data_IF_572165025062
#
_entry.id   IF_572165025062
#
_cell.length_a   1.000
_cell.length_b   1.000
_cell.length_c   1.000
_cell.angle_alpha   90.00
_cell.angle_beta   90.00
_cell.angle_gamma   90.00
#
_symmetry.space_group_name_H-M   'P 1'
#
loop_
_entity.id
_entity.type
_entity.pdbx_description
1 polymer ?
#
# COMPACT_ATOMS: atom_id res chain seq x y z
N UNK A 1 21.71 -19.35 -4.72
CA UNK A 1 21.17 -17.73 -4.58
C UNK A 1 19.46 -17.82 -4.17
N UNK A 2 19.23 -17.46 -2.82
CA UNK A 2 17.76 -17.52 -2.58
C UNK A 2 16.45 -17.50 -3.31
N UNK A 3 15.61 -17.72 -3.46
CA UNK A 3 14.18 -16.87 -4.36
C UNK A 3 13.98 -15.88 -3.75
N UNK A 4 13.87 -14.88 -4.47
CA UNK A 4 13.59 -13.38 -3.63
C UNK A 4 11.89 -13.58 -3.12
N UNK A 5 12.02 -12.59 -2.03
CA UNK A 5 10.42 -12.80 -1.81
C UNK A 5 9.38 -11.97 -2.64
N UNK A 6 8.13 -12.20 -2.20
CA UNK A 6 6.90 -11.47 -2.59
C UNK A 6 7.29 -10.30 -2.80
N UNK A 7 7.75 -9.53 -1.54
CA UNK A 7 7.83 -8.37 -1.11
C UNK A 7 8.67 -7.39 -2.39
N UNK A 8 10.41 -8.32 -2.01
CA UNK A 8 11.21 -8.08 -3.00
C UNK A 8 10.73 -7.61 -4.75
N UNK A 9 9.96 -9.08 -5.21
CA UNK A 9 9.72 -9.23 -6.11
C UNK A 9 8.80 -7.68 -7.27
N UNK A 10 7.67 -7.50 -6.04
CA UNK A 10 7.10 -6.28 -6.49
C UNK A 10 7.13 -5.02 -5.85
N UNK A 11 8.57 -5.02 -5.23
CA UNK A 11 9.21 -3.32 -4.99
C UNK A 11 10.54 -3.43 -6.42
N UNK A 12 11.21 -4.66 -7.12
CA UNK A 12 11.68 -4.91 -8.04
C UNK A 12 10.65 -3.99 -9.44
N UNK A 13 9.35 -4.20 -9.84
CA UNK A 13 8.31 -3.74 -10.68
C UNK A 13 8.06 -2.36 -10.83
N UNK A 14 8.24 -1.72 -9.38
CA UNK A 14 7.90 -0.46 -9.10
C UNK A 14 9.39 0.12 -8.99
N UNK A 15 10.86 0.06 -9.27
CA UNK A 15 11.81 0.29 -8.65
C UNK A 15 12.02 1.61 -9.26
N UNK A 16 11.48 1.68 -11.26
CA UNK A 16 11.62 2.82 -12.01
C UNK A 16 10.45 3.95 -12.29
N UNK A 17 9.60 3.71 -11.71
CA UNK A 17 8.32 4.15 -11.49
C UNK A 17 8.92 5.98 -10.62
N UNK A 18 9.20 6.74 -11.54
CA UNK A 18 9.55 7.94 -10.87
C UNK A 18 7.90 8.66 -10.10
N UNK A 19 7.99 9.34 -9.31
CA UNK A 19 7.14 10.16 -8.68
C UNK A 19 7.47 11.61 -9.48
N UNK A 20 6.10 11.99 -9.76
CA UNK A 20 5.70 13.16 -10.65
C UNK A 20 5.68 14.38 -9.64
N UNK A 21 5.85 14.19 -8.24
CA UNK A 21 6.41 14.79 -7.08
C UNK A 21 6.64 14.62 -6.05
N UNK A 22 7.65 15.10 -5.11
CA UNK A 22 7.95 14.77 -3.69
C UNK A 22 7.00 14.67 -2.62
N UNK A 23 6.24 15.81 -2.84
CA UNK A 23 5.06 16.06 -1.85
C UNK A 23 3.73 15.45 -2.20
N UNK A 24 3.55 14.31 -2.50
CA UNK A 24 2.35 13.73 -2.62
C UNK A 24 2.15 12.75 -1.91
N UNK A 25 1.31 13.11 -1.36
CA UNK A 25 0.21 11.64 -0.43
C UNK A 25 -0.54 10.76 -1.23
N UNK A 26 -0.23 9.51 -1.21
CA UNK A 26 -1.46 8.60 -1.81
C UNK A 26 -2.03 8.02 -0.55
N UNK A 27 -3.10 7.32 -0.90
CA UNK A 27 -4.40 6.39 -0.35
C UNK A 27 -4.42 5.28 -1.26
N UNK A 28 -3.64 4.34 -0.77
CA UNK A 28 -3.90 2.72 -0.94
C UNK A 28 -5.13 2.55 -0.46
N UNK A 29 -6.44 2.43 -0.84
CA UNK A 29 -7.59 1.98 -0.18
C UNK A 29 -7.44 -0.24 -0.95
N UNK A 30 -7.95 -1.31 0.14
CA UNK A 30 -8.07 -1.87 -0.92
C UNK A 30 -9.10 -2.41 0.03
N UNK A 31 -9.89 -4.09 -0.59
CA UNK A 31 -10.90 -4.40 0.07
C UNK A 31 -10.94 -5.70 -0.35
N UNK A 32 -11.23 -6.92 0.48
CA UNK A 32 -10.88 -8.03 0.37
C UNK A 32 -12.40 -9.24 0.33
N UNK A 33 -12.85 -9.66 -0.97
CA UNK A 33 -14.40 -9.94 -1.13
C UNK A 33 -13.85 -11.45 -0.48
N UNK A 34 -13.83 -11.48 1.09
CA UNK A 34 -14.17 -12.68 1.69
C UNK A 34 -15.61 -13.53 1.77
N UNK A 35 -15.84 -14.34 0.88
CA UNK A 35 -17.29 -15.13 0.97
C UNK A 35 -16.77 -16.20 2.23
N UNK A 36 -18.09 -15.89 3.52
CA UNK A 36 -18.14 -16.43 4.55
C UNK A 36 -17.09 -16.69 5.60
N UNK A 37 -16.36 -17.43 6.50
CA UNK A 37 -15.34 -17.89 6.87
C UNK A 37 -13.86 -17.40 6.65
N UNK A 38 -13.50 -16.83 5.50
CA UNK A 38 -12.42 -16.67 5.33
C UNK A 38 -11.74 -15.69 5.67
N UNK A 39 -10.57 -15.94 6.04
CA UNK A 39 -9.60 -14.40 6.50
C UNK A 39 -8.43 -14.29 5.22
N UNK A 40 -8.20 -12.71 4.95
CA UNK A 40 -7.15 -12.60 4.86
C UNK A 40 -5.83 -13.04 5.31
N UNK A 41 -5.38 -13.20 3.79
CA UNK A 41 -4.47 -13.97 4.72
C UNK A 41 -3.21 -13.53 5.69
N UNK A 42 -2.70 -14.51 6.56
CA UNK A 42 -1.45 -13.32 7.35
C UNK A 42 -0.40 -13.33 6.85
N UNK A 43 -0.33 -13.84 5.75
CA UNK A 43 1.14 -13.78 4.97
C UNK A 43 0.68 -12.17 4.22
N UNK A 44 -0.07 -11.75 3.69
CA UNK A 44 -0.24 -10.47 3.32
C UNK A 44 0.06 -9.25 3.95
N UNK A 45 -0.12 -9.20 5.62
CA UNK A 45 0.28 -8.38 6.71
C UNK A 45 1.39 -8.27 6.84
N UNK A 46 2.26 -9.70 6.67
CA UNK A 46 3.70 -9.64 7.00
C UNK A 46 4.50 -8.86 5.38
N UNK A 47 3.75 -9.75 4.28
CA UNK A 47 4.37 -8.83 3.24
C UNK A 47 4.34 -7.18 3.07
N UNK A 48 3.17 -6.84 3.71
CA UNK A 48 3.17 -4.93 3.86
C UNK A 48 3.75 -4.87 4.48
N UNK A 49 3.85 -5.24 5.69
CA UNK A 49 4.91 -4.97 6.82
C UNK A 49 6.63 -5.28 6.04
N UNK A 50 6.79 -5.96 5.38
CA UNK A 50 8.11 -5.75 4.93
C UNK A 50 8.15 -4.88 3.84
N UNK A 51 7.22 -4.53 2.91
CA UNK A 51 7.57 -3.76 1.95
C UNK A 51 7.68 -2.32 2.72
N UNK A 52 6.55 -1.85 4.03
CA UNK A 52 6.61 -0.96 4.34
C UNK A 52 8.13 -0.54 5.53
N UNK A 53 8.91 -1.64 6.21
CA UNK A 53 10.35 -1.55 6.10
C UNK A 53 11.37 -1.06 5.17
N UNK A 54 11.00 -1.94 3.95
CA UNK A 54 12.24 -1.70 2.79
C UNK A 54 12.06 -0.34 2.38
N UNK A 55 11.21 0.39 2.18
CA UNK A 55 10.83 1.12 1.12
C UNK A 55 10.66 2.97 2.60
N UNK A 56 11.00 2.11 3.73
CA UNK A 56 10.54 3.78 5.11
C UNK A 56 9.52 4.15 4.65
N UNK A 57 7.89 3.92 4.16
CA UNK A 57 6.90 4.75 3.42
C UNK A 57 5.87 3.90 4.06
N UNK A 58 4.93 4.13 4.20
CA UNK A 58 3.29 2.89 3.77
C UNK A 58 2.71 3.52 5.46
N UNK A 59 2.11 4.49 5.93
CA UNK A 59 1.33 4.63 6.99
C UNK A 59 0.07 3.72 7.39
N UNK A 60 -0.16 2.77 8.26
CA UNK A 60 -2.13 2.15 8.50
C UNK A 60 -2.98 3.03 8.81
N UNK A 61 -3.68 4.44 7.85
CA UNK A 61 -4.46 4.85 9.06
C UNK A 61 -5.95 4.58 9.36
N UNK A 62 -6.57 3.00 8.52
CA UNK A 62 -7.32 2.04 8.72
C UNK A 62 -6.81 1.01 8.58
N UNK A 63 -7.65 -0.11 8.84
CA UNK A 63 -6.64 -1.47 8.29
C UNK A 63 -6.81 -1.79 7.32
N UNK A 64 -7.98 -1.03 6.32
CA UNK A 64 -7.62 -1.35 4.41
C UNK A 64 -7.57 0.01 4.25
N UNK A 65 -6.96 0.62 4.79
CA UNK A 65 -6.24 2.14 4.20
C UNK A 65 -4.91 2.60 4.59
N UNK A 66 -4.09 2.59 3.10
CA UNK A 66 -2.83 2.84 3.60
C UNK A 66 -2.49 4.01 2.98
N UNK A 67 -2.13 5.17 3.35
CA UNK A 67 -1.31 6.26 3.09
C UNK A 67 0.35 6.00 3.04
N UNK A 68 0.58 6.43 1.82
CA UNK A 68 2.20 6.68 1.32
C UNK A 68 2.32 7.87 1.09
N UNK A 69 3.98 8.21 1.22
CA UNK A 69 4.06 9.62 0.96
C UNK A 69 4.61 9.05 -0.64
N UNK A 70 5.10 8.64 -1.31
CA UNK A 70 5.49 8.45 -2.77
C UNK A 70 4.59 7.39 -3.61
N UNK A 71 4.04 7.38 -4.56
CA UNK A 71 3.85 6.63 -5.92
C UNK A 71 4.40 5.14 -5.62
N UNK A 72 5.74 5.54 -5.75
CA UNK A 72 6.22 3.84 -5.90
C UNK A 72 5.37 2.92 -4.38
N UNK A 73 5.87 3.15 -3.26
CA UNK A 73 5.13 2.70 -2.05
C UNK A 73 3.93 2.32 -2.43
N UNK A 74 2.44 3.45 -3.04
CA UNK A 74 1.24 3.31 -3.30
C UNK A 74 1.35 1.76 -4.20
N UNK A 75 1.96 1.90 -5.33
CA UNK A 75 1.58 0.86 -5.90
C UNK A 75 2.69 -0.37 -5.51
N UNK A 76 3.32 -0.40 -5.41
CA UNK A 76 4.07 -2.12 -4.44
C UNK A 76 2.76 -2.38 -3.56
N UNK A 77 2.31 -1.52 -2.84
CA UNK A 77 1.12 -2.17 -2.36
C UNK A 77 -0.21 -2.08 -2.81
N UNK A 78 -0.39 -1.65 -3.71
CA UNK A 78 -1.49 -2.15 -4.34
C UNK A 78 -1.18 -3.44 -5.37
N UNK A 79 0.20 -3.68 -6.13
CA UNK A 79 0.09 -4.62 -6.80
C UNK A 79 0.24 -5.87 -5.76
N UNK A 80 0.75 -5.76 -4.83
CA UNK A 80 0.80 -6.82 -3.11
C UNK A 80 -0.72 -7.32 -3.29
N UNK A 81 -1.39 -6.57 -2.74
CA UNK A 81 -3.04 -6.40 -2.31
C UNK A 81 -3.66 -7.36 -3.92
N UNK A 82 -3.54 -6.45 -5.12
CA UNK A 82 -4.55 -7.70 -6.11
C UNK A 82 -3.71 -8.81 -6.13
N UNK A 83 -2.79 -8.74 -5.69
CA UNK A 83 -1.76 -10.49 -6.28
C UNK A 83 -2.41 -11.35 -5.11
N UNK A 84 -2.86 -10.76 -3.74
CA UNK A 84 -3.75 -11.84 -2.99
C UNK A 84 -5.43 -11.58 -3.08
N UNK A 85 -5.91 -11.14 -4.13
CA UNK A 85 -7.12 -11.13 -4.59
C UNK A 85 -7.77 -9.59 -4.32
N UNK A 86 -7.36 -8.66 -3.53
CA UNK A 86 -8.17 -7.69 -2.78
C UNK A 86 -8.72 -6.62 -4.26
N UNK A 87 -9.75 -5.79 -4.28
CA UNK A 87 -10.02 -4.77 -5.07
C UNK A 87 -9.35 -3.54 -4.78
N UNK A 88 -8.47 -2.66 -5.41
CA UNK A 88 -7.25 -1.83 -4.61
C UNK A 88 -8.06 -0.64 -5.57
N UNK A 89 -8.12 0.42 -4.91
CA UNK A 89 -8.21 1.69 -5.92
C UNK A 89 -6.92 2.80 -4.93
N UNK A 90 -6.29 3.19 -5.65
CA UNK A 90 -5.11 4.03 -5.39
C UNK A 90 -5.66 5.56 -5.69
N UNK A 91 -5.68 6.50 -4.65
CA UNK A 91 -5.76 7.81 -4.62
C UNK A 91 -4.50 8.76 -4.63
N UNK A 92 -4.17 9.76 -5.31
CA UNK A 92 -3.85 10.70 -5.13
C UNK A 92 -4.66 12.16 -4.18
N UNK A 93 -4.10 12.69 -3.03
CA UNK A 93 -4.08 13.05 -1.92
C UNK A 93 -4.14 15.13 -2.65
N UNK A 94 -4.86 15.72 -3.08
CA UNK A 94 -4.31 16.83 -3.67
C UNK A 94 -4.59 17.70 -2.24
N UNK A 95 -5.53 17.39 -1.27
CA UNK A 95 -6.05 18.21 0.02
C UNK A 95 -6.32 17.98 0.97
N UNK A 96 -5.03 18.18 2.05
CA UNK A 96 -5.68 17.51 3.49
C UNK A 96 -5.97 18.57 4.49
N UNK A 97 -6.96 18.30 4.93
CA UNK A 97 -8.05 19.32 5.91
C UNK A 97 -7.44 19.00 7.52
N UNK A 98 -6.99 19.62 7.80
CA UNK A 98 -6.98 19.70 9.71
C UNK A 98 -8.53 19.79 10.45
N UNK A 99 -9.52 18.91 10.84
CA UNK A 99 -10.39 19.37 11.50
C UNK A 99 -10.50 19.74 12.77
N UNK A 100 -9.49 19.95 13.36
CA UNK A 100 -8.71 21.19 14.75
C UNK A 100 -9.94 22.33 14.46
N UNK A 101 -9.66 22.69 13.23
CA UNK A 101 -9.86 24.07 12.94
C UNK A 101 -11.04 24.07 12.86
N UNK A 102 -12.00 23.37 12.70
CA UNK A 102 -13.49 23.46 13.13
C UNK A 102 -14.31 22.96 14.13
N UNK A 103 -13.40 22.47 15.21
CA UNK A 103 -14.01 22.60 16.56
C UNK A 103 -13.41 23.97 17.63
#
# INVERSE_FOLDING_TARGET
MGRRSLAEEVITKVKDIQSISDDCIYLVVYDFHVEGSSRIPISFYRNVSRIRELLGDGTFIQKSVIECNSLKTALALAFLARYYGATVRVYQVRDQLDVSSYL
#
